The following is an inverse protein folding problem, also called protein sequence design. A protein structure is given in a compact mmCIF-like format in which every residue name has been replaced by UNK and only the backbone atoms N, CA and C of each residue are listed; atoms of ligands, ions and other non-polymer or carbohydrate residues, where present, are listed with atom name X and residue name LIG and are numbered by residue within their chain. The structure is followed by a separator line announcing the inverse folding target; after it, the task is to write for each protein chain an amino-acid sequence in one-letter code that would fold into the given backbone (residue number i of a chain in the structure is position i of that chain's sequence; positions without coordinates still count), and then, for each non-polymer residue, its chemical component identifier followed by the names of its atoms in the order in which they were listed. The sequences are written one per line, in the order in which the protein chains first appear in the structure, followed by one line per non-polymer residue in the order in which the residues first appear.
data_IF_494534154284
#
_entry.id   IF_494534154284
#
_cell.length_a   1.000
_cell.length_b   1.000
_cell.length_c   1.000
_cell.angle_alpha   90.00
_cell.angle_beta   90.00
_cell.angle_gamma   90.00
#
_symmetry.space_group_name_H-M   'P 1'
#
loop_
_entity.id
_entity.type
_entity.pdbx_description
1 polymer ?
#
# COMPACT_ATOMS: atom_id res chain seq x y z
N UNK A 1 -8.52 -18.58 -33.08
CA UNK A 1 -7.87 -18.31 -31.57
C UNK A 1 -7.00 -17.03 -31.32
N UNK A 2 -7.80 -16.65 -30.73
CA UNK A 2 -7.36 -14.92 -30.39
C UNK A 2 -5.77 -15.49 -29.28
N UNK A 3 -4.98 -14.66 -29.73
CA UNK A 3 -3.50 -14.37 -28.84
C UNK A 3 -4.19 -13.79 -27.73
N UNK A 4 -3.86 -14.66 -26.41
CA UNK A 4 -4.73 -14.04 -25.04
C UNK A 4 -3.63 -12.54 -24.34
N UNK A 5 -2.58 -12.45 -25.40
CA UNK A 5 -2.10 -10.88 -24.97
C UNK A 5 -2.05 -10.02 -26.43
N UNK A 6 -2.57 -10.20 -27.48
CA UNK A 6 -3.17 -9.27 -28.16
C UNK A 6 -3.27 -7.83 -28.44
N UNK A 7 -4.59 -7.52 -27.48
CA UNK A 7 -4.36 -6.38 -26.76
C UNK A 7 -3.75 -5.43 -26.48
N UNK A 8 -2.87 -6.27 -25.48
CA UNK A 8 -1.93 -5.61 -24.95
C UNK A 8 -0.58 -5.49 -25.94
N UNK A 9 0.21 -6.09 -27.03
CA UNK A 9 0.84 -6.19 -28.34
C UNK A 9 0.13 -4.72 -29.23
N UNK A 10 -1.23 -4.59 -28.89
CA UNK A 10 -1.72 -4.00 -29.62
C UNK A 10 -1.49 -2.29 -29.12
N UNK A 11 -1.94 -2.39 -28.03
CA UNK A 11 -1.63 -0.91 -26.98
C UNK A 11 -0.18 -0.99 -27.44
N UNK A 12 1.14 -1.63 -26.95
CA UNK A 12 2.60 -1.39 -26.53
C UNK A 12 2.74 -0.51 -28.31
N UNK A 13 2.29 -1.30 -29.19
CA UNK A 13 2.45 -1.00 -30.42
C UNK A 13 1.99 0.87 -30.83
N UNK A 14 1.01 1.25 -30.25
CA UNK A 14 0.03 2.29 -30.56
C UNK A 14 0.77 3.45 -29.23
N UNK A 15 1.19 2.94 -27.79
CA UNK A 15 1.55 4.12 -26.66
C UNK A 15 3.17 4.13 -27.68
N UNK A 16 3.57 3.34 -28.10
CA UNK A 16 5.23 4.06 -28.50
C UNK A 16 5.19 5.01 -29.44
N UNK A 17 4.08 4.59 -30.77
CA UNK A 17 3.73 5.89 -31.72
C UNK A 17 3.36 6.86 -30.74
N UNK A 18 2.58 6.68 -30.32
CA UNK A 18 1.93 8.17 -29.21
C UNK A 18 2.76 8.83 -28.49
N UNK A 19 4.08 7.90 -27.41
CA UNK A 19 4.95 8.49 -26.70
C UNK A 19 5.88 9.72 -27.69
N UNK A 20 5.78 9.17 -29.05
CA UNK A 20 6.57 9.71 -30.27
C UNK A 20 6.09 10.81 -30.54
N UNK A 21 4.85 10.88 -30.57
CA UNK A 21 3.83 12.24 -31.34
C UNK A 21 2.90 12.01 -30.54
N UNK A 22 2.77 12.66 -29.49
CA UNK A 22 1.79 13.23 -28.11
C UNK A 22 0.61 14.03 -28.78
N UNK A 23 1.16 15.10 -29.76
CA UNK A 23 0.13 15.98 -30.39
C UNK A 23 -0.19 15.81 -31.52
N UNK A 24 -1.13 14.32 -31.42
CA UNK A 24 -1.54 14.13 -32.48
C UNK A 24 -3.07 14.66 -32.76
N UNK A 25 -3.34 15.83 -33.36
CA UNK A 25 -4.34 16.59 -33.42
C UNK A 25 -5.19 15.80 -33.99
N UNK A 26 -5.70 15.03 -34.75
CA UNK A 26 -6.29 13.82 -35.41
C UNK A 26 -6.73 13.23 -34.26
N UNK A 27 -6.21 12.95 -33.25
CA UNK A 27 -7.02 11.88 -32.13
C UNK A 27 -6.77 10.80 -32.53
N UNK A 28 -6.16 10.45 -33.69
CA UNK A 28 -6.41 8.71 -33.99
C UNK A 28 -5.99 7.79 -32.80
N UNK A 29 -4.61 8.17 -32.77
CA UNK A 29 -3.76 7.13 -31.32
C UNK A 29 -4.37 7.15 -30.23
N UNK A 30 -4.77 8.05 -30.02
CA UNK A 30 -5.94 7.84 -28.68
C UNK A 30 -6.92 6.74 -28.96
N UNK A 31 -7.92 7.10 -29.55
CA UNK A 31 -8.74 6.44 -30.27
C UNK A 31 -8.42 5.13 -30.48
N UNK A 32 -7.70 4.96 -30.86
CA UNK A 32 -6.75 3.16 -31.02
C UNK A 32 -6.35 3.00 -29.62
N UNK A 33 -5.59 3.96 -28.87
CA UNK A 33 -5.45 3.11 -27.42
C UNK A 33 -6.39 2.68 -26.58
N UNK A 34 -7.62 3.59 -26.43
CA UNK A 34 -8.36 3.45 -25.49
C UNK A 34 -9.26 1.80 -26.12
N UNK A 35 -9.34 1.87 -27.58
CA UNK A 35 -10.06 0.60 -27.35
C UNK A 35 -9.11 -0.46 -27.55
N UNK A 36 -7.67 -0.13 -27.47
CA UNK A 36 -6.95 -1.50 -26.96
C UNK A 36 -7.23 -1.94 -25.31
N UNK A 37 -7.06 -0.38 -24.91
CA UNK A 37 -7.40 -0.80 -23.52
C UNK A 37 -8.67 -1.11 -23.28
N UNK A 38 -10.12 -1.42 -23.72
CA UNK A 38 -11.21 -1.50 -23.30
C UNK A 38 -11.37 -3.12 -24.14
N UNK A 39 -9.92 -3.46 -25.31
CA UNK A 39 -10.40 -5.03 -25.62
C UNK A 39 -9.65 -5.48 -24.67
N UNK A 40 -8.67 -5.16 -23.73
CA UNK A 40 -7.74 -5.78 -22.45
C UNK A 40 -9.03 -6.21 -21.57
N UNK A 41 -9.95 -5.29 -21.35
CA UNK A 41 -10.68 -5.39 -19.85
C UNK A 41 -11.60 -6.49 -20.51
N UNK A 42 -12.39 -6.82 -22.06
CA UNK A 42 -12.63 -7.76 -21.97
C UNK A 42 -12.33 -9.14 -22.30
N UNK A 43 -10.75 -9.13 -22.72
CA UNK A 43 -9.84 -10.10 -23.23
C UNK A 43 -9.73 -10.68 -21.79
N UNK A 44 -8.98 -10.05 -20.39
CA UNK A 44 -9.13 -10.29 -19.22
C UNK A 44 -9.92 -11.53 -18.63
N UNK A 45 -11.59 -10.89 -18.93
CA UNK A 45 -12.55 -11.01 -18.26
C UNK A 45 -12.93 -12.52 -18.37
N UNK A 46 -12.92 -12.38 -20.14
CA UNK A 46 -13.44 -14.01 -20.91
C UNK A 46 -12.30 -14.66 -20.42
N UNK A 47 -10.82 -14.72 -19.87
CA UNK A 47 -9.83 -15.34 -19.53
C UNK A 47 -10.13 -15.89 -18.37
N UNK A 48 -10.39 -15.09 -17.37
CA UNK A 48 -10.32 -15.20 -15.85
C UNK A 48 -11.63 -16.53 -15.61
N UNK A 49 -12.64 -15.94 -16.89
CA UNK A 49 -14.17 -16.81 -16.70
C UNK A 49 -14.24 -18.19 -17.20
N UNK A 50 -12.85 -18.53 -17.91
CA UNK A 50 -12.76 -19.20 -18.29
C UNK A 50 -12.40 -21.20 -17.48
N UNK A 51 -12.60 -22.40 -18.09
CA UNK A 51 -12.31 -23.36 -17.23
C UNK A 51 -10.95 -23.64 -17.25
N UNK A 52 -10.00 -23.00 -16.74
CA UNK A 52 -8.72 -23.20 -16.79
C UNK A 52 -8.28 -23.65 -15.53
N UNK A 53 -7.13 -24.25 -14.78
CA UNK A 53 -7.10 -24.34 -13.58
C UNK A 53 -6.01 -22.86 -13.25
N UNK A 54 -6.21 -22.78 -11.82
CA UNK A 54 -5.82 -21.78 -11.14
C UNK A 54 -4.04 -21.24 -11.01
N UNK A 55 -3.50 -22.15 -11.38
CA UNK A 55 -2.08 -22.09 -11.41
C UNK A 55 -2.08 -21.63 -12.70
N UNK A 56 -2.54 -21.54 -14.01
CA UNK A 56 -2.59 -21.21 -15.03
C UNK A 56 -3.25 -19.46 -15.11
N UNK A 57 -4.59 -19.25 -14.33
CA UNK A 57 -5.24 -17.89 -13.99
C UNK A 57 -3.90 -17.33 -13.78
N UNK A 58 -3.35 -17.43 -12.51
CA UNK A 58 -2.30 -16.66 -11.36
C UNK A 58 -1.24 -16.63 -12.15
N UNK A 59 -0.85 -17.40 -13.21
CA UNK A 59 0.33 -16.93 -14.38
C UNK A 59 -0.09 -16.00 -15.16
N UNK A 60 -1.28 -16.03 -16.08
CA UNK A 60 -1.77 -15.23 -16.66
C UNK A 60 -1.67 -14.09 -16.14
N UNK A 61 -2.08 -13.49 -15.04
CA UNK A 61 -2.80 -12.72 -14.05
C UNK A 61 -1.53 -11.54 -13.62
N UNK A 62 -0.62 -12.66 -12.96
CA UNK A 62 0.84 -11.94 -13.37
C UNK A 62 1.60 -11.85 -14.49
N UNK A 63 1.21 -11.74 -15.55
CA UNK A 63 2.04 -12.04 -16.82
C UNK A 63 1.26 -10.62 -17.22
N UNK A 64 -0.15 -10.13 -17.07
CA UNK A 64 -0.77 -8.75 -17.44
C UNK A 64 -0.30 -8.10 -16.92
N UNK A 65 -0.02 -8.04 -15.42
CA UNK A 65 0.60 -6.82 -14.38
C UNK A 65 1.68 -6.79 -15.02
N UNK A 66 2.50 -7.65 -15.09
CA UNK A 66 3.90 -7.12 -15.72
C UNK A 66 4.53 -6.40 -16.10
N UNK A 67 3.17 -7.25 -17.52
CA UNK A 67 3.49 -5.85 -18.97
C UNK A 67 2.82 -4.82 -19.31
N UNK A 68 1.47 -4.76 -18.36
CA UNK A 68 1.36 -3.01 -17.92
C UNK A 68 2.18 -2.24 -17.32
N UNK A 69 2.62 -2.94 -16.26
CA UNK A 69 4.05 -2.33 -15.68
C UNK A 69 4.79 -1.82 -16.48
N UNK A 70 5.84 -2.45 -17.05
CA UNK A 70 6.32 -2.09 -18.20
C UNK A 70 6.28 -1.74 -19.46
N UNK A 71 4.91 -1.33 -19.39
CA UNK A 71 4.48 -0.34 -20.95
C UNK A 71 3.94 1.03 -20.15
N UNK A 72 3.50 1.17 -19.36
CA UNK A 72 3.35 2.33 -18.16
C UNK A 72 4.13 2.92 -17.82
N UNK A 73 5.67 2.03 -17.39
CA UNK A 73 6.74 2.61 -16.58
C UNK A 73 7.39 3.60 -18.10
N UNK A 74 7.01 3.25 -19.05
CA UNK A 74 7.68 4.05 -20.40
C UNK A 74 6.69 5.60 -20.25
N UNK A 75 6.11 5.89 -19.56
CA UNK A 75 4.93 6.83 -19.81
C UNK A 75 5.92 8.06 -18.88
N UNK A 76 5.66 9.25 -19.41
CA UNK A 76 6.03 10.30 -18.68
C UNK A 76 4.79 10.87 -17.21
N UNK A 77 5.22 11.05 -16.22
CA UNK A 77 4.77 11.27 -15.36
C UNK A 77 4.02 12.71 -15.23
N UNK A 78 4.43 13.67 -15.93
CA UNK A 78 3.62 14.78 -16.64
C UNK A 78 2.30 14.57 -17.14
N UNK A 79 1.73 13.24 -17.66
CA UNK A 79 0.82 12.94 -18.09
C UNK A 79 -0.24 12.36 -16.81
N UNK A 80 0.03 12.52 -16.01
CA UNK A 80 -0.85 12.19 -14.44
C UNK A 80 -0.85 13.71 -13.86
N UNK A 81 -0.18 14.43 -14.04
CA UNK A 81 -0.22 15.59 -13.07
C UNK A 81 -1.33 15.86 -12.64
N UNK A 82 -1.46 16.38 -11.95
CA UNK A 82 -3.49 16.93 -11.46
C UNK A 82 -4.25 15.79 -11.56
N UNK A 83 -4.08 14.63 -11.76
CA UNK A 83 -5.40 14.22 -11.54
C UNK A 83 -5.96 13.24 -10.78
N UNK A 84 -7.34 13.62 -10.46
CA UNK A 84 -8.09 13.32 -9.70
C UNK A 84 -8.55 11.96 -10.03
N UNK A 85 -8.99 11.06 -9.18
CA UNK A 85 -9.25 9.70 -9.85
C UNK A 85 -11.19 10.01 -9.61
N UNK A 86 -11.39 10.69 -8.71
CA UNK A 86 -12.83 11.18 -8.51
C UNK A 86 -13.54 12.13 -9.20
N UNK A 87 -12.77 12.90 -9.75
CA UNK A 87 -13.48 13.75 -11.41
C UNK A 87 -12.34 13.22 -12.35
N UNK A 88 -12.51 12.52 -12.98
CA UNK A 88 -11.80 12.55 -14.09
C UNK A 88 -11.76 13.15 -15.25
N UNK A 89 -10.47 13.36 -16.05
CA UNK A 89 -10.49 14.36 -17.15
C UNK A 89 -11.79 13.82 -18.32
N UNK A 90 -11.84 15.42 -19.30
CA UNK A 90 -13.14 14.73 -19.88
C UNK A 90 -12.63 14.26 -21.13
N UNK A 91 -14.03 12.84 -21.54
CA UNK A 91 -13.22 11.96 -23.05
C UNK A 91 -13.04 13.06 -23.74
N UNK A 92 -13.93 14.18 -24.19
CA UNK A 92 -13.79 14.96 -25.51
C UNK A 92 -13.14 16.15 -25.10
N UNK A 93 -12.02 16.22 -24.54
CA UNK A 93 -11.04 17.40 -24.29
C UNK A 93 -10.01 16.70 -25.03
N UNK A 94 -9.01 17.45 -25.85
CA UNK A 94 -8.21 16.86 -26.71
C UNK A 94 -6.93 17.04 -25.83
N UNK A 95 -6.77 18.40 -24.78
CA UNK A 95 -5.90 18.15 -23.87
C UNK A 95 -5.20 17.44 -23.05
N UNK A 96 -6.72 16.56 -22.63
CA UNK A 96 -6.65 15.19 -21.48
C UNK A 96 -6.93 14.57 -22.24
N UNK A 97 -6.41 13.54 -23.33
CA UNK A 97 -6.25 12.64 -24.10
C UNK A 97 -5.06 11.67 -23.46
N UNK A 98 -4.07 12.22 -22.81
CA UNK A 98 -2.71 11.64 -22.30
C UNK A 98 -3.31 11.13 -20.68
N UNK A 99 -4.03 12.06 -20.15
CA UNK A 99 -4.68 12.28 -18.66
C UNK A 99 -5.50 11.04 -18.67
N UNK A 100 -6.57 10.90 -19.69
CA UNK A 100 -7.47 9.97 -19.69
C UNK A 100 -6.88 8.28 -20.21
N UNK A 101 -5.86 8.26 -20.76
CA UNK A 101 -5.05 6.92 -20.94
C UNK A 101 -4.44 6.85 -19.82
N UNK A 102 -4.14 7.33 -19.05
CA UNK A 102 -3.40 7.02 -17.68
C UNK A 102 -4.22 6.80 -16.69
N UNK A 103 -5.52 7.59 -16.19
CA UNK A 103 -6.55 6.99 -15.96
C UNK A 103 -7.35 5.70 -15.97
N UNK A 104 -7.40 5.45 -17.47
CA UNK A 104 -8.21 3.67 -17.72
C UNK A 104 -7.09 3.35 -17.42
N UNK A 105 -5.46 3.34 -17.44
CA UNK A 105 -4.71 2.08 -16.73
C UNK A 105 -4.80 1.88 -15.34
N UNK A 106 -5.30 3.23 -14.56
CA UNK A 106 -5.18 3.30 -13.39
C UNK A 106 -6.43 2.19 -12.82
N UNK A 107 -7.65 2.64 -13.59
CA UNK A 107 -8.86 1.89 -13.76
C UNK A 107 -8.41 0.52 -13.97
N UNK A 108 -8.20 -0.37 -15.02
CA UNK A 108 -7.83 -1.06 -15.52
C UNK A 108 -7.34 -2.18 -14.09
N UNK A 109 -5.95 -2.08 -13.99
CA UNK A 109 -5.09 -2.36 -12.45
C UNK A 109 -6.24 -2.53 -11.53
N UNK A 110 -6.84 -1.48 -10.91
CA UNK A 110 -7.48 -1.32 -9.99
C UNK A 110 -8.95 -2.22 -10.24
N UNK A 111 -9.54 -2.81 -11.44
CA UNK A 111 -10.61 -3.69 -11.64
C UNK A 111 -9.64 -5.52 -11.31
N UNK A 112 -8.51 -4.99 -12.06
CA UNK A 112 -7.93 -6.84 -11.68
C UNK A 112 -7.40 -7.03 -10.52
N UNK A 113 -7.43 -5.98 -9.74
CA UNK A 113 -7.06 -6.24 -8.34
C UNK A 113 -8.51 -6.38 -7.52
N UNK A 114 -9.43 -5.63 -7.59
CA UNK A 114 -11.12 -5.72 -6.99
C UNK A 114 -12.13 -7.08 -7.54
N UNK A 115 -11.91 -7.72 -9.29
CA UNK A 115 -12.24 -8.65 -8.98
C UNK A 115 -12.23 -9.40 -9.21
N UNK A 116 -10.84 -9.76 -9.28
CA UNK A 116 -9.54 -10.92 -8.92
C UNK A 116 -8.40 -10.98 -7.96
N UNK A 117 -9.04 -10.72 -6.95
CA UNK A 117 -8.28 -10.60 -5.56
C UNK A 117 -7.32 -11.46 -5.19
N UNK A 118 -7.69 -13.21 -5.69
CA UNK A 118 -7.07 -13.98 -5.18
C UNK A 118 -5.69 -14.05 -6.40
N UNK A 119 -6.16 -14.09 -7.51
CA UNK A 119 -5.25 -14.22 -8.35
C UNK A 119 -4.44 -13.11 -9.03
N UNK A 120 -5.03 -11.92 -8.42
CA UNK A 120 -3.78 -10.73 -8.47
C UNK A 120 -2.52 -10.80 -7.56
N UNK A 121 -1.54 -10.52 -8.02
CA UNK A 121 0.18 -10.77 -7.61
C UNK A 121 -0.07 -9.30 -7.16
N UNK A 122 0.40 -9.78 -5.81
CA UNK A 122 0.75 -8.27 -4.71
C UNK A 122 1.80 -8.62 -4.49
N UNK A 123 2.46 -9.25 -4.88
CA UNK A 123 4.09 -8.87 -4.42
C UNK A 123 4.90 -8.22 -5.71
N UNK A 124 4.32 -8.15 -6.66
CA UNK A 124 4.74 -6.72 -7.46
C UNK A 124 4.75 -5.65 -7.83
N UNK A 125 5.42 -5.35 -8.59
CA UNK A 125 5.75 -3.55 -8.18
C UNK A 125 4.53 -2.78 -9.32
N UNK A 126 3.64 -1.78 -8.86
CA UNK A 126 2.97 -1.38 -9.57
C UNK A 126 3.77 -0.15 -10.39
N UNK A 127 3.15 0.03 -12.00
CA UNK A 127 3.61 0.99 -12.83
C UNK A 127 3.62 2.47 -12.27
N UNK A 128 4.63 3.12 -12.45
CA UNK A 128 4.67 4.54 -11.69
C UNK A 128 3.48 5.60 -11.48
N UNK A 129 3.11 5.17 -13.08
CA UNK A 129 1.39 5.87 -12.58
C UNK A 129 0.60 6.36 -11.95
N UNK A 130 0.39 4.61 -11.45
CA UNK A 130 -0.53 3.91 -10.42
C UNK A 130 -0.34 4.44 -9.05
N UNK A 131 1.20 4.65 -8.77
CA UNK A 131 1.70 5.38 -7.62
C UNK A 131 1.58 6.32 -7.47
N UNK A 132 1.98 7.18 -8.50
CA UNK A 132 1.25 8.93 -8.46
C UNK A 132 -0.07 8.97 -8.65
N UNK A 133 -0.56 8.32 -8.83
CA UNK A 133 -2.36 8.14 -9.64
C UNK A 133 -2.79 8.21 -7.36
N UNK A 134 -1.99 7.09 -6.68
CA UNK A 134 -2.81 6.71 -5.75
C UNK A 134 -2.46 7.62 -4.42
N UNK A 135 -1.10 8.04 -4.82
CA UNK A 135 -0.14 9.84 -3.90
C UNK A 135 -1.24 10.79 -4.11
N UNK A 136 -1.56 10.44 -5.26
CA UNK A 136 -2.82 12.39 -5.46
C UNK A 136 -4.24 11.81 -4.43
N UNK A 137 -4.43 10.99 -4.27
CA UNK A 137 -6.05 10.51 -3.85
C UNK A 137 -5.55 10.44 -2.26
N UNK A 138 -4.18 10.20 -1.72
CA UNK A 138 -4.32 10.61 0.13
C UNK A 138 -3.21 11.70 0.44
N UNK A 139 -2.65 12.65 -0.83
CA UNK A 139 -2.10 13.63 -0.41
C UNK A 139 -2.74 14.45 0.40
N UNK A 140 -3.99 14.86 0.75
CA UNK A 140 -4.77 15.39 1.52
C UNK A 140 -5.09 14.92 2.93
N UNK A 141 -4.85 13.99 3.04
CA UNK A 141 -5.19 13.05 4.10
C UNK A 141 -3.86 12.54 4.83
N UNK A 142 -2.81 12.85 3.98
CA UNK A 142 -1.23 13.24 4.51
C UNK A 142 -0.96 14.24 5.27
N UNK A 143 -1.34 15.55 4.43
CA UNK A 143 -1.61 16.75 5.29
C UNK A 143 -1.68 16.77 6.61
N UNK A 144 -3.74 16.19 6.23
CA UNK A 144 -3.96 16.54 8.22
C UNK A 144 -3.31 15.95 8.92
N UNK A 145 -3.02 14.20 8.94
CA UNK A 145 -2.21 13.75 9.66
C UNK A 145 -1.19 14.48 10.31
N UNK A 146 0.17 14.99 8.80
CA UNK A 146 1.44 15.84 9.66
C UNK A 146 0.71 16.77 10.55
N UNK A 147 0.15 17.85 10.02
CA UNK A 147 -0.49 18.68 10.87
C UNK A 147 -1.44 18.54 11.96
N UNK A 148 -2.31 17.44 12.17
CA UNK A 148 -2.72 16.93 13.74
C UNK A 148 -1.72 16.67 14.59
N UNK A 149 -0.26 15.92 13.73
CA UNK A 149 0.87 15.41 14.57
C UNK A 149 1.25 16.28 15.24
N UNK A 150 1.58 17.74 14.41
CA UNK A 150 2.43 19.21 15.37
C UNK A 150 2.07 19.61 15.98
N UNK A 151 0.13 19.37 15.88
CA UNK A 151 -0.43 20.21 17.26
C UNK A 151 -0.31 19.67 18.44
N UNK A 152 -0.47 18.10 17.87
CA UNK A 152 -0.74 16.93 19.30
C UNK A 152 0.29 16.27 20.49
N UNK A 153 1.36 16.51 19.99
CA UNK A 153 2.43 15.74 20.03
C UNK A 153 3.81 16.01 20.37
N UNK A 154 4.66 16.64 21.95
CA UNK A 154 5.82 16.28 22.21
C UNK A 154 5.52 14.50 22.83
N UNK A 155 4.51 14.21 23.55
CA UNK A 155 4.29 13.21 23.77
C UNK A 155 4.04 11.97 23.10
N UNK A 156 3.90 12.31 21.75
CA UNK A 156 3.84 11.08 20.81
C UNK A 156 4.75 11.45 19.53
N UNK A 157 5.69 12.38 19.50
CA UNK A 157 6.65 12.58 18.91
C UNK A 157 7.64 11.24 18.49
N UNK A 158 7.93 10.33 19.25
CA UNK A 158 8.61 9.47 18.76
C UNK A 158 7.97 8.33 18.13
N UNK A 159 6.84 7.87 18.71
CA UNK A 159 5.66 7.19 17.74
C UNK A 159 5.62 7.81 16.15
N UNK A 160 5.41 8.93 16.39
CA UNK A 160 5.15 9.70 15.35
C UNK A 160 6.28 9.53 13.99
N UNK A 161 7.48 9.82 14.72
CA UNK A 161 8.33 9.38 13.50
C UNK A 161 8.94 8.14 13.20
N UNK A 162 8.64 7.54 13.51
CA UNK A 162 8.16 5.82 13.12
C UNK A 162 7.60 5.60 11.62
N UNK A 163 6.18 6.06 12.27
CA UNK A 163 5.18 6.08 11.66
C UNK A 163 5.26 6.94 10.14
N UNK A 164 5.89 8.00 10.27
CA UNK A 164 5.79 9.39 9.52
C UNK A 164 6.92 8.47 8.23
N UNK A 165 8.06 8.32 9.03
CA UNK A 165 9.14 7.56 8.25
C UNK A 165 8.35 6.65 7.25
N UNK A 166 8.02 5.18 7.68
CA UNK A 166 7.39 4.27 7.38
C UNK A 166 6.30 5.04 5.61
N UNK A 167 5.41 5.81 6.23
CA UNK A 167 4.80 6.91 5.22
C UNK A 167 5.29 7.47 3.82
N UNK A 168 6.81 7.99 4.33
CA UNK A 168 7.61 8.48 3.82
C UNK A 168 8.63 7.72 2.52
N UNK A 169 8.53 6.89 3.20
CA UNK A 169 9.29 5.84 2.07
C UNK A 169 8.57 5.19 1.03
N UNK A 170 7.37 5.09 0.77
CA UNK A 170 6.30 5.08 0.11
C UNK A 170 6.17 6.13 -0.84
N UNK A 171 6.40 6.96 -0.45
CA UNK A 171 5.99 8.67 -0.68
C UNK A 171 7.17 9.11 -2.03
N UNK A 172 8.55 8.73 -1.37
CA UNK A 172 9.27 8.85 -1.67
C UNK A 172 10.33 7.77 -2.68
N UNK A 173 10.06 7.14 -3.59
CA UNK A 173 10.14 6.44 -4.12
C UNK A 173 11.32 6.34 -5.47
N UNK A 174 12.09 7.00 -4.94
CA UNK A 174 13.30 7.52 -6.12
C UNK A 174 14.23 6.53 -6.64
N UNK A 175 14.66 5.88 -6.02
CA UNK A 175 15.37 4.19 -5.78
C UNK A 175 15.09 2.91 -5.57
N UNK A 176 13.87 3.15 -4.99
CA UNK A 176 13.53 1.29 -4.38
C UNK A 176 12.12 1.89 -4.68
N UNK A 177 11.14 0.48 -5.41
CA UNK A 177 10.23 0.29 -5.65
C UNK A 177 9.56 -0.56 -4.65
N UNK A 178 8.01 -0.37 -4.19
CA UNK A 178 7.44 -1.42 -3.68
C UNK A 178 6.29 -2.07 -4.17
N UNK A 179 5.57 -3.18 -3.64
CA UNK A 179 4.70 -4.03 -4.12
C UNK A 179 3.81 -3.53 -3.86
N UNK A 180 2.16 -4.33 -4.72
CA UNK A 180 1.14 -3.73 -4.51
C UNK A 180 0.75 -3.47 -2.84
N UNK A 181 1.02 -4.73 -2.03
CA UNK A 181 0.71 -5.28 -0.88
C UNK A 181 1.53 -4.64 0.09
N UNK A 182 2.63 -3.82 -0.48
CA UNK A 182 3.21 -2.58 0.58
C UNK A 182 2.42 -0.97 0.22
N UNK A 183 2.20 -0.71 -0.64
CA UNK A 183 1.43 0.44 -0.87
C UNK A 183 -0.39 0.19 -0.51
N UNK A 184 -0.94 -0.99 -0.49
CA UNK A 184 -2.23 -1.15 -0.04
C UNK A 184 -1.88 -1.07 1.68
N UNK A 185 -0.97 -1.43 2.32
CA UNK A 185 -0.98 -1.69 3.61
C UNK A 185 -0.54 -0.11 4.03
N UNK A 186 -0.11 0.52 3.46
CA UNK A 186 0.84 2.35 3.66
C UNK A 186 -1.07 2.87 3.68
N UNK A 187 -1.60 2.73 2.46
CA UNK A 187 -2.81 3.31 2.27
C UNK A 187 -4.00 2.89 3.31
N UNK A 188 -3.73 1.75 3.47
CA UNK A 188 -4.71 0.84 4.50
C UNK A 188 -4.45 1.98 5.95
N UNK A 189 -3.03 1.85 6.10
CA UNK A 189 -2.72 3.19 7.71
C UNK A 189 -3.21 4.19 7.59
N UNK A 190 -3.10 5.01 6.63
CA UNK A 190 -3.26 6.52 6.25
C UNK A 190 -4.91 6.48 6.76
N UNK A 191 -6.14 5.70 6.16
CA UNK A 191 -6.95 5.97 6.12
C UNK A 191 -7.86 5.61 7.67
N UNK A 192 -7.02 4.23 8.17
CA UNK A 192 -7.78 4.15 9.51
C UNK A 192 -6.96 5.50 10.13
N UNK A 193 -5.82 5.66 10.27
CA UNK A 193 -5.02 7.06 10.90
C UNK A 193 -5.89 8.27 11.25
N UNK A 194 -6.34 8.28 9.76
CA UNK A 194 -7.57 9.27 9.24
C UNK A 194 -8.87 9.74 10.43
N UNK A 195 -9.39 7.61 10.23
CA UNK A 195 -10.48 7.40 10.89
C UNK A 195 -10.45 7.72 12.40
N UNK A 196 -9.24 7.47 13.07
CA UNK A 196 -8.82 7.48 14.39
C UNK A 196 -9.01 8.84 14.56
N UNK A 197 -8.07 9.50 14.41
CA UNK A 197 -8.50 11.38 13.86
C UNK A 197 -9.74 11.74 14.36
N UNK A 198 -10.67 11.46 12.96
CA UNK A 198 -12.16 11.91 12.85
C UNK A 198 -12.95 11.55 14.29
N UNK A 199 -12.58 10.31 14.54
CA UNK A 199 -13.48 9.70 15.42
C UNK A 199 -13.16 10.15 16.93
N UNK A 200 -11.82 10.19 17.17
CA UNK A 200 -11.41 10.76 18.65
C UNK A 200 -11.24 12.33 18.53
N UNK A 201 -10.70 12.59 18.28
CA UNK A 201 -9.99 14.11 17.80
C UNK A 201 -9.01 14.17 18.99
N UNK A 202 -9.41 15.48 19.76
CA UNK A 202 -8.66 15.88 20.72
C UNK A 202 -8.34 15.03 21.86
N UNK A 203 -9.14 13.64 21.91
CA UNK A 203 -9.12 12.58 23.13
C UNK A 203 -8.01 11.14 22.68
N UNK A 204 -7.42 11.78 21.35
CA UNK A 204 -6.88 10.17 20.71
C UNK A 204 -5.31 10.43 21.34
N UNK A 205 -4.96 9.31 21.93
CA UNK A 205 -3.95 9.42 23.22
C UNK A 205 -3.20 7.95 22.69
N UNK A 206 -1.91 7.79 23.29
CA UNK A 206 -0.86 6.69 23.01
C UNK A 206 -1.77 5.40 22.81
N UNK A 207 -2.84 4.91 23.37
CA UNK A 207 -3.41 4.06 23.44
C UNK A 207 -4.33 3.38 22.18
N UNK A 208 -4.56 4.15 21.79
CA UNK A 208 -5.05 3.85 20.44
C UNK A 208 -4.42 3.82 19.40
N UNK A 209 -3.21 4.50 19.44
CA UNK A 209 -2.26 4.58 18.59
C UNK A 209 -1.60 2.96 18.46
N UNK A 210 -1.49 2.37 19.96
CA UNK A 210 -0.93 1.17 19.98
C UNK A 210 -1.98 -0.01 19.29
N UNK A 211 -3.30 0.07 19.85
CA UNK A 211 -4.93 -0.18 19.44
C UNK A 211 -4.36 -0.45 17.86
N UNK A 212 -4.35 0.26 16.93
CA UNK A 212 -4.41 0.48 15.42
C UNK A 212 -3.23 -0.09 15.26
N UNK A 213 -1.84 0.19 15.73
CA UNK A 213 -0.44 -0.47 14.90
C UNK A 213 -0.66 -1.99 15.58
N UNK A 214 -0.59 -2.25 15.97
CA UNK A 214 -0.95 -3.82 16.95
C UNK A 214 -2.37 -4.26 15.96
N UNK A 215 -3.19 -3.91 15.43
CA UNK A 215 -4.37 -4.59 14.79
C UNK A 215 -3.74 -4.59 13.42
N UNK A 216 -3.14 -3.22 12.50
CA UNK A 216 -2.43 -3.27 11.20
C UNK A 216 -1.49 -4.27 11.38
N UNK A 217 -0.90 -4.87 12.72
CA UNK A 217 0.32 -5.72 12.68
C UNK A 217 1.59 -4.80 11.58
N UNK A 218 1.94 -3.60 12.34
CA UNK A 218 2.66 -2.65 11.73
C UNK A 218 4.33 -3.54 12.42
N UNK A 219 4.35 -4.73 12.27
CA UNK A 219 5.68 -5.37 12.00
C UNK A 219 7.19 -4.48 11.95
N UNK A 220 7.12 -3.39 12.27
CA UNK A 220 8.14 -2.58 11.92
C UNK A 220 9.45 -2.54 13.11
N UNK A 221 11.00 -2.80 13.02
CA UNK A 221 11.63 -3.28 14.29
C UNK A 221 12.17 -1.91 14.76
N UNK A 222 11.62 -0.60 14.36
CA UNK A 222 12.17 0.52 15.16
C UNK A 222 10.72 0.79 16.59
N UNK A 223 9.55 0.90 15.87
CA UNK A 223 8.45 0.21 16.48
C UNK A 223 8.86 -0.93 17.74
N UNK A 224 9.19 -2.33 17.04
CA UNK A 224 9.24 -2.96 18.38
C UNK A 224 10.73 -2.42 19.04
N UNK A 225 11.20 -1.73 18.63
CA UNK A 225 12.48 -1.23 20.06
C UNK A 225 12.27 -0.27 20.61
N UNK A 226 11.01 0.46 20.29
CA UNK A 226 10.33 1.99 20.96
C UNK A 226 9.33 1.31 22.12
N UNK A 227 8.91 0.03 21.74
CA UNK A 227 7.78 -0.59 22.58
C UNK A 227 9.09 -1.12 23.70
N UNK A 228 10.31 -1.95 23.58
CA UNK A 228 11.13 -2.85 24.25
C UNK A 228 11.59 -1.85 25.31
N UNK A 229 12.16 -0.14 24.61
CA UNK A 229 12.37 0.62 25.55
C UNK A 229 11.66 1.15 26.96
N UNK A 230 10.57 1.15 26.62
CA UNK A 230 9.32 1.64 27.29
C UNK A 230 9.20 0.53 28.19
N UNK A 231 8.85 -0.82 28.08
CA UNK A 231 8.92 -2.03 28.98
C UNK A 231 10.38 -2.11 29.70
N UNK A 232 12.01 -1.73 28.82
CA UNK A 232 12.73 -1.74 29.99
C UNK A 232 13.13 -0.84 31.00
N UNK A 233 12.38 0.52 30.77
CA UNK A 233 12.37 1.67 31.53
C UNK A 233 11.32 1.36 32.91
N UNK A 234 10.06 0.46 32.42
CA UNK A 234 9.23 -0.01 33.53
C UNK A 234 10.19 -0.69 34.66
N UNK A 235 10.90 -1.81 33.95
CA UNK A 235 11.22 -2.94 34.58
C UNK A 235 12.39 -2.21 35.41
N UNK A 236 13.10 -1.87 35.20
CA UNK A 236 14.66 -0.84 35.82
C UNK A 236 14.48 0.25 36.56
N UNK A 237 12.72 0.62 36.39
CA UNK A 237 12.42 1.33 37.71
C UNK A 237 12.07 0.10 38.59
N UNK A 238 11.55 -1.04 38.70
CA UNK A 238 10.89 -1.83 39.61
C UNK A 238 11.87 -2.44 40.26
N UNK A 239 12.22 -2.49 41.53
CA UNK A 239 13.52 -3.16 41.79
C UNK A 239 13.35 -4.33 42.73
N UNK A 240 11.95 -4.84 42.88
CA UNK A 240 11.69 -6.19 43.25
C UNK A 240 11.40 -7.24 42.17
N UNK A 241 12.39 -8.58 41.91
CA UNK A 241 12.25 -9.22 40.92
C UNK A 241 10.93 -9.79 40.82
N UNK A 242 9.67 -10.25 41.61
CA UNK A 242 9.14 -11.03 41.92
C UNK A 242 7.67 -9.80 40.96
N UNK A 243 8.20 -8.54 41.07
CA UNK A 243 7.09 -7.29 40.51
C UNK A 243 7.82 -7.25 39.22
N UNK A 244 8.89 -7.20 38.31
CA UNK A 244 9.67 -7.48 37.14
C UNK A 244 8.57 -8.42 36.71
N UNK A 245 8.56 -9.83 37.08
CA UNK A 245 8.41 -10.85 36.60
C UNK A 245 6.40 -10.65 36.38
N UNK A 246 5.94 -10.28 37.19
CA UNK A 246 4.57 -10.07 37.00
C UNK A 246 3.84 -9.04 36.29
N UNK A 247 4.78 -7.80 35.61
CA UNK A 247 4.88 -7.58 35.02
C UNK A 247 4.72 -7.86 33.45
N UNK A 248 5.97 -8.45 33.35
CA UNK A 248 6.29 -9.41 31.86
C UNK A 248 5.29 -10.29 31.80
N UNK A 249 4.73 -11.40 33.07
CA UNK A 249 3.64 -12.15 32.41
C UNK A 249 2.35 -11.53 31.71
N UNK A 250 2.10 -10.14 32.49
CA UNK A 250 0.79 -9.70 32.24
C UNK A 250 0.92 -9.05 30.79
N UNK A 251 2.03 -8.73 30.43
CA UNK A 251 2.17 -8.17 28.89
C UNK A 251 2.36 -9.49 28.01
N UNK A 252 2.84 -10.59 28.67
CA UNK A 252 2.67 -11.42 27.21
C UNK A 252 1.25 -12.21 27.28
N UNK A 253 0.54 -12.32 28.67
CA UNK A 253 -0.92 -12.60 28.40
C UNK A 253 -1.85 -11.74 27.38
N UNK A 254 -1.50 -10.37 27.48
CA UNK A 254 -2.25 -9.24 27.07
C UNK A 254 -1.53 -9.47 25.51
N UNK A 255 -0.56 -9.57 25.13
CA UNK A 255 -0.37 -9.88 23.74
C UNK A 255 -1.20 -10.87 23.04
N UNK A 256 -1.60 -11.62 23.81
CA UNK A 256 -1.84 -12.98 23.42
C UNK A 256 -3.26 -12.45 23.02
N UNK A 257 -3.95 -11.79 23.47
CA UNK A 257 -4.97 -11.28 23.62
C UNK A 257 -5.26 -10.22 22.74
N UNK A 258 -4.27 -9.42 21.76
CA UNK A 258 -4.82 -8.42 20.99
C UNK A 258 -5.20 -9.27 19.72
N UNK A 259 -5.93 -8.29 19.20
CA UNK A 259 -6.69 -8.73 17.44
C UNK A 259 -5.62 -7.87 16.28
N UNK A 260 -4.87 -8.96 16.10
CA UNK A 260 -3.92 -8.69 14.88
C UNK A 260 -4.56 -9.25 13.30
N UNK A 261 -4.59 -8.20 12.18
CA UNK A 261 -4.81 -8.84 11.00
C UNK A 261 -3.77 -9.73 10.70
N UNK A 262 -4.25 -10.80 9.94
CA UNK A 262 -3.33 -12.00 8.96
C UNK A 262 -3.26 -11.67 7.70
N UNK A 263 -4.04 -10.57 7.28
CA UNK A 263 -4.34 -10.17 6.14
C UNK A 263 -3.50 -8.90 5.56
N UNK A 264 -2.65 -8.42 6.53
CA UNK A 264 -2.08 -7.08 5.96
C UNK A 264 -0.87 -7.07 6.93
N UNK A 265 0.20 -7.22 6.28
CA UNK A 265 2.13 -6.89 7.27
C UNK A 265 2.48 -5.27 6.57
N UNK A 266 3.09 -4.90 6.99
CA UNK A 266 4.14 -3.84 6.51
C UNK A 266 5.24 -4.19 6.30
N UNK A 267 6.17 -5.51 6.63
CA UNK A 267 7.18 -6.14 6.04
C UNK A 267 7.14 -7.23 6.15
N UNK A 268 6.84 -7.68 4.91
CA UNK A 268 6.73 -9.49 4.96
C UNK A 268 7.74 -10.21 5.42
N UNK A 269 9.45 -9.85 5.74
CA UNK A 269 10.11 -10.54 5.94
C UNK A 269 10.46 -10.64 7.58
N UNK A 270 9.41 -9.84 7.98
CA UNK A 270 9.41 -9.79 9.25
C UNK A 270 7.84 -10.55 10.48
N UNK A 271 8.09 -11.15 11.44
CA UNK A 271 6.89 -11.96 12.12
C UNK A 271 5.96 -10.66 12.26
N UNK A 272 4.72 -11.28 12.83
CA UNK A 272 4.01 -10.77 13.27
C UNK A 272 4.19 -9.41 14.35
N UNK A 273 4.11 -8.55 14.59
CA UNK A 273 4.79 -7.49 15.75
C UNK A 273 4.19 -8.16 16.92
N UNK A 274 2.92 -8.79 17.10
CA UNK A 274 2.48 -9.93 18.40
C UNK A 274 4.02 -10.63 18.65
N UNK A 275 3.93 -11.43 18.01
CA UNK A 275 4.88 -12.58 17.96
C UNK A 275 6.00 -12.11 18.18
N UNK A 276 6.92 -10.92 17.46
CA UNK A 276 8.43 -10.58 17.93
C UNK A 276 8.45 -10.02 19.36
N UNK A 277 7.28 -9.41 19.59
CA UNK A 277 7.40 -8.69 21.16
C UNK A 277 7.15 -9.90 22.48
N UNK A 278 6.06 -10.97 21.97
CA UNK A 278 6.09 -12.10 22.75
C UNK A 278 7.42 -12.51 22.75
N UNK A 279 8.41 -13.19 21.82
CA UNK A 279 9.40 -13.45 21.80
C UNK A 279 10.53 -13.30 22.79
N UNK A 280 10.91 -11.78 22.42
CA UNK A 280 11.40 -10.76 23.57
C UNK A 280 10.72 -11.10 25.08
N UNK A 281 9.41 -10.98 25.41
CA UNK A 281 9.29 -11.09 26.73
C UNK A 281 9.45 -12.58 26.91
N UNK A 282 9.54 -13.29 26.38
CA UNK A 282 9.59 -15.10 26.87
C UNK A 282 11.36 -14.75 27.13
N UNK A 283 12.16 -14.60 26.53
CA UNK A 283 13.64 -14.45 26.90
C UNK A 283 13.90 -13.88 28.00
N UNK A 284 13.21 -12.57 28.24
CA UNK A 284 13.55 -11.88 29.48
C UNK A 284 12.90 -12.49 30.72
N UNK A 285 11.58 -13.23 30.61
CA UNK A 285 11.02 -14.14 31.78
C UNK A 285 11.90 -15.35 31.60
N UNK A 286 12.85 -16.13 31.03
CA UNK A 286 14.04 -17.06 31.05
C UNK A 286 15.30 -16.14 32.11
N UNK A 287 15.51 -15.37 31.79
CA UNK A 287 16.96 -14.45 32.32
C UNK A 287 16.32 -14.36 33.71
N UNK A 288 15.54 -14.28 33.86
CA UNK A 288 14.95 -13.66 35.69
C UNK A 288 14.31 -14.61 36.36
N UNK A 289 14.43 -15.38 35.98
CA UNK A 289 13.94 -17.02 36.26
C UNK A 289 14.91 -18.02 36.40
N UNK A 290 16.28 -18.18 35.40
CA UNK A 290 17.56 -18.54 35.61
C UNK A 290 18.14 -17.93 37.24
#
# INVERSE_FOLDING_TARGET
MTFPFLPLHDLRNCLEEYLFTPDDGTGFLYEKAQACIEHMHHTIADFMLSPKEDAVLKRYMRTWQEQIRQLFDLVPLSWVEDLDPDDPPAFDDPASWHKNICYECFRLLKEMQTQYPIYFEKSGAPPLIYIEVEKSMFHHKVLIIAQWMEKKGPQLQKLWQILHLSIQRIWNQEYIRFSYGEHDYTWNLITHLMTQIDTHGDNMGQRHMYSLLFYLNFNDTSFLQYLISGIKEEISRTIIPDKKIKILKKMDSTMGKLLVRNDVVLDPGNPPINIMLQRWLKGQLEELQS
#
